data_IF_202112818061
#
_entry.id   IF_202112818061
#
_cell.length_a   1.000
_cell.length_b   1.000
_cell.length_c   1.000
_cell.angle_alpha   90.00
_cell.angle_beta   90.00
_cell.angle_gamma   90.00
#
_symmetry.space_group_name_H-M   'P 1'
#
loop_
_entity.id
_entity.type
_entity.pdbx_description
1 polymer ?
#
# COMPACT_ATOMS: atom_id res chain seq x y z
N UNK A 1 48.52 -38.50 -16.01
CA UNK A 1 47.27 -38.63 -14.92
C UNK A 1 46.13 -37.83 -15.66
N UNK A 2 44.86 -38.77 -15.74
CA UNK A 2 43.97 -38.15 -16.02
C UNK A 2 43.27 -37.76 -15.19
N UNK A 3 43.20 -36.35 -15.48
CA UNK A 3 42.06 -35.77 -14.64
C UNK A 3 40.53 -36.31 -14.10
N UNK A 4 40.07 -36.52 -13.68
CA UNK A 4 38.97 -37.50 -13.24
C UNK A 4 37.74 -36.37 -12.63
N UNK A 5 37.25 -35.98 -13.93
CA UNK A 5 35.82 -34.99 -13.18
C UNK A 5 35.22 -35.30 -12.23
N UNK A 6 35.38 -35.38 -11.10
CA UNK A 6 34.22 -35.80 -9.76
C UNK A 6 32.64 -35.53 -10.33
N UNK A 7 32.07 -36.31 -10.37
CA UNK A 7 30.61 -35.91 -10.90
C UNK A 7 30.03 -34.94 -10.15
N UNK A 8 29.41 -33.64 -10.43
CA UNK A 8 28.32 -32.71 -9.86
C UNK A 8 27.59 -33.54 -9.16
N UNK A 9 27.86 -33.12 -7.69
CA UNK A 9 26.97 -33.87 -6.65
C UNK A 9 25.63 -33.15 -6.90
N UNK A 10 24.73 -34.02 -7.72
CA UNK A 10 23.25 -33.72 -7.75
C UNK A 10 22.63 -33.04 -6.61
N UNK A 11 21.65 -32.44 -6.35
CA UNK A 11 20.77 -31.51 -5.45
C UNK A 11 20.24 -32.95 -4.55
N UNK A 12 19.93 -33.39 -3.03
CA UNK A 12 19.06 -33.92 -2.91
C UNK A 12 17.70 -33.66 -3.21
N UNK A 13 16.71 -34.59 -3.50
CA UNK A 13 15.22 -34.25 -3.65
C UNK A 13 14.61 -33.76 -2.79
N UNK A 14 15.37 -33.38 -1.48
CA UNK A 14 13.99 -32.65 -0.61
C UNK A 14 14.64 -31.02 -0.94
N UNK A 15 15.40 -30.94 -1.43
CA UNK A 15 15.81 -29.54 -1.57
C UNK A 15 14.89 -28.88 -3.02
N UNK A 16 14.91 -30.00 -3.79
CA UNK A 16 14.06 -29.64 -4.71
C UNK A 16 12.59 -29.28 -4.68
N UNK A 17 11.91 -30.36 -3.75
CA UNK A 17 10.68 -30.16 -2.72
C UNK A 17 10.54 -29.22 -2.11
N UNK A 18 11.71 -28.32 -0.84
CA UNK A 18 11.20 -27.75 -0.43
C UNK A 18 11.15 -26.18 -1.23
N UNK A 19 11.94 -26.04 -2.28
CA UNK A 19 11.79 -24.70 -3.20
C UNK A 19 10.60 -24.84 -4.26
N UNK A 20 10.24 -25.55 -4.58
CA UNK A 20 8.59 -25.91 -5.20
C UNK A 20 7.65 -25.85 -3.85
N UNK A 21 7.37 -25.73 -2.27
CA UNK A 21 6.79 -25.52 -1.87
C UNK A 21 6.82 -24.30 -1.10
N UNK A 22 7.87 -23.81 -1.55
CA UNK A 22 7.64 -21.65 -1.00
C UNK A 22 6.56 -21.36 -2.48
N UNK A 23 6.10 -20.75 -1.41
CA UNK A 23 5.27 -19.71 -1.78
C UNK A 23 5.93 -18.60 -2.81
N UNK A 24 5.70 -18.41 -4.61
CA UNK A 24 6.32 -17.42 -5.05
C UNK A 24 4.75 -17.41 -6.32
N UNK A 25 4.92 -15.83 -6.19
CA UNK A 25 4.22 -15.02 -7.40
C UNK A 25 2.35 -14.73 -6.89
N UNK A 26 1.90 -14.36 -7.52
CA UNK A 26 0.46 -14.03 -7.01
C UNK A 26 -0.40 -15.36 -6.20
N UNK A 27 -1.31 -14.63 -5.47
CA UNK A 27 -2.15 -16.04 -4.09
C UNK A 27 -3.20 -14.99 -4.15
N UNK A 28 -4.14 -16.55 -4.51
CA UNK A 28 -5.71 -15.80 -4.35
C UNK A 28 -6.27 -15.46 -2.97
N UNK A 29 -6.14 -15.88 -1.82
CA UNK A 29 -6.20 -15.91 -0.52
C UNK A 29 -5.20 -16.65 -0.14
N UNK A 30 -4.63 -16.26 1.21
CA UNK A 30 -4.07 -17.02 2.00
C UNK A 30 -4.41 -16.51 3.70
N UNK A 31 -4.75 -17.45 4.30
CA UNK A 31 -5.20 -17.23 6.03
C UNK A 31 -3.71 -17.65 6.50
N UNK A 32 -3.92 -16.63 7.66
CA UNK A 32 -2.57 -16.78 8.70
C UNK A 32 -3.52 -17.57 10.20
N UNK A 33 -2.92 -17.88 10.46
CA UNK A 33 -3.31 -18.72 11.48
C UNK A 33 -3.45 -17.73 13.05
N UNK A 34 -3.22 -16.63 12.79
CA UNK A 34 -3.65 -15.78 14.10
C UNK A 34 -4.96 -14.70 13.33
N UNK A 35 -5.52 -15.59 11.85
CA UNK A 35 -7.03 -14.94 11.63
C UNK A 35 -6.86 -14.02 10.59
N UNK A 36 -5.95 -13.94 10.18
CA UNK A 36 -5.44 -12.44 9.13
C UNK A 36 -5.73 -13.15 7.75
N UNK A 37 -5.91 -12.12 6.81
CA UNK A 37 -6.59 -12.88 5.12
C UNK A 37 -5.45 -12.23 4.62
N UNK A 38 -4.44 -12.49 3.77
CA UNK A 38 -3.58 -12.08 2.24
C UNK A 38 -4.17 -12.47 0.92
N UNK A 39 -4.40 -11.13 0.49
CA UNK A 39 -4.65 -11.70 -1.02
C UNK A 39 -3.77 -10.77 -1.77
N UNK A 40 -2.55 -11.11 -2.76
CA UNK A 40 -0.78 -10.51 -3.35
C UNK A 40 -0.14 -11.62 -3.52
N UNK A 41 0.67 -10.99 -4.09
CA UNK A 41 1.44 -11.88 -4.47
C UNK A 41 2.68 -12.14 -3.12
N UNK A 42 3.21 -13.49 -3.53
CA UNK A 42 4.22 -14.03 -2.37
C UNK A 42 5.53 -14.11 -3.29
N UNK A 43 6.57 -13.93 -2.35
CA UNK A 43 8.25 -14.03 -2.71
C UNK A 43 8.70 -14.60 -1.68
N UNK A 44 9.58 -16.00 -1.79
CA UNK A 44 10.15 -16.69 -0.74
C UNK A 44 9.56 -17.03 0.65
N UNK A 45 8.14 -17.06 0.76
CA UNK A 45 7.03 -17.78 1.35
C UNK A 45 6.93 -16.27 2.89
N UNK A 46 6.97 -14.35 1.95
CA UNK A 46 7.00 -13.69 2.50
C UNK A 46 5.84 -12.76 1.60
N UNK A 47 4.98 -12.01 1.97
CA UNK A 47 4.18 -11.78 1.20
C UNK A 47 4.92 -10.23 0.93
N UNK A 48 4.57 -10.41 -0.65
CA UNK A 48 5.43 -9.11 -1.46
C UNK A 48 4.27 -8.96 -2.79
N UNK A 49 4.26 -7.91 -3.65
CA UNK A 49 4.04 -7.01 -4.31
C UNK A 49 4.18 -5.49 -4.75
N UNK A 50 4.32 -5.76 -5.87
CA UNK A 50 4.96 -4.36 -6.57
C UNK A 50 3.90 -3.88 -7.61
N UNK A 51 3.88 -2.41 -7.69
CA UNK A 51 2.81 -1.93 -8.70
C UNK A 51 3.25 -2.65 -10.32
N UNK A 52 2.35 -3.42 -10.49
CA UNK A 52 2.36 -3.55 -12.00
C UNK A 52 1.06 -2.90 -12.55
N UNK A 53 1.34 -2.83 -14.02
CA UNK A 53 0.95 -1.43 -14.51
C UNK A 53 -0.13 -1.84 -14.82
N UNK A 54 -0.66 -2.67 -14.48
CA UNK A 54 -2.20 -3.95 -14.72
C UNK A 54 -2.81 -3.92 -13.64
N UNK A 55 -2.72 -2.53 -12.73
CA UNK A 55 -3.44 -2.64 -11.39
C UNK A 55 -3.49 -3.93 -10.48
N UNK A 56 -2.98 -5.01 -11.20
CA UNK A 56 -2.89 -6.31 -10.00
C UNK A 56 -1.79 -6.57 -9.02
N UNK A 57 -0.98 -5.85 -8.81
CA UNK A 57 0.36 -5.72 -7.72
C UNK A 57 -0.03 -5.29 -6.54
N UNK A 58 -1.20 -4.93 -6.14
CA UNK A 58 -1.49 -4.46 -4.51
C UNK A 58 -2.02 -5.79 -4.27
N UNK A 59 -1.41 -5.58 -2.80
CA UNK A 59 -1.70 -7.22 -1.98
C UNK A 59 -2.73 -6.02 -0.72
N UNK A 60 -3.84 -6.80 -0.80
CA UNK A 60 -4.57 -6.53 0.18
C UNK A 60 -4.62 -7.67 1.95
N UNK A 61 -3.90 -7.09 2.65
CA UNK A 61 -4.66 -7.51 4.28
C UNK A 61 -5.63 -6.87 5.05
N UNK A 62 -6.13 -8.24 5.01
CA UNK A 62 -7.75 -7.95 6.13
C UNK A 62 -7.02 -8.70 7.50
N UNK A 63 -6.88 -7.46 8.36
CA UNK A 63 -6.44 -8.29 10.13
C UNK A 63 -8.05 -8.90 10.72
N UNK A 64 -8.00 -9.64 11.46
CA UNK A 64 -9.26 -10.44 12.43
C UNK A 64 -9.68 -9.24 12.84
N UNK A 65 -9.87 -8.01 13.31
CA UNK A 65 -10.81 -6.88 13.94
C UNK A 65 -11.28 -6.39 12.89
N UNK A 66 -10.85 -6.97 11.15
CA UNK A 66 -12.14 -6.27 10.34
C UNK A 66 -11.15 -5.32 9.25
N UNK A 67 -10.08 -4.79 10.02
CA UNK A 67 -9.10 -3.33 9.94
C UNK A 67 -8.32 -4.27 8.51
N UNK A 68 -8.37 -3.18 7.21
CA UNK A 68 -8.29 -3.38 5.93
C UNK A 68 -6.38 -2.91 5.30
N UNK A 69 -5.99 -3.26 5.07
CA UNK A 69 -4.44 -2.76 4.42
C UNK A 69 -4.79 -3.02 2.76
N UNK A 70 -4.49 -2.02 1.89
CA UNK A 70 -4.08 -1.97 0.65
C UNK A 70 -3.25 -1.26 0.33
N UNK A 71 -2.05 -2.33 -0.64
CA UNK A 71 -1.47 -1.19 -0.71
C UNK A 71 0.28 -2.44 -1.23
N UNK A 72 1.55 -1.49 -1.04
CA UNK A 72 2.55 -2.13 -1.86
C UNK A 72 3.69 -3.02 -0.51
N UNK A 73 3.62 -4.47 -0.88
CA UNK A 73 4.42 -5.02 -0.01
C UNK A 73 6.17 -5.66 -0.33
N UNK A 74 6.85 -5.43 0.62
CA UNK A 74 8.34 -5.88 0.49
C UNK A 74 8.71 -6.57 1.93
N UNK A 75 9.09 -7.75 1.38
CA UNK A 75 10.06 -8.37 2.56
C UNK A 75 8.38 -9.11 4.22
N UNK A 76 6.88 -8.99 3.55
CA UNK A 76 6.50 -9.39 4.21
C UNK A 76 5.78 -8.43 4.95
N UNK A 77 6.20 -6.71 4.64
CA UNK A 77 6.29 -5.91 5.54
C UNK A 77 5.63 -4.56 4.37
N UNK A 78 4.39 -3.64 5.01
CA UNK A 78 3.89 -2.52 4.11
C UNK A 78 4.94 -1.51 3.89
N UNK A 79 5.59 -1.31 2.41
CA UNK A 79 6.10 -0.73 1.81
C UNK A 79 5.42 0.13 0.99
N UNK A 80 5.81 0.98 0.59
CA UNK A 80 5.33 1.98 -0.43
C UNK A 80 4.09 2.78 0.13
N UNK A 81 3.69 2.53 -1.28
CA UNK A 81 2.13 3.96 -1.33
C UNK A 81 1.35 3.15 -0.69
N UNK A 82 -0.19 3.26 -0.02
CA UNK A 82 -1.20 2.34 0.20
C UNK A 82 -1.93 3.07 1.13
N UNK A 83 -2.86 2.51 1.57
CA UNK A 83 -4.72 2.75 1.95
C UNK A 83 -4.58 1.44 3.33
N UNK A 84 -5.17 2.31 4.05
CA UNK A 84 -5.34 1.77 5.57
C UNK A 84 -7.03 2.44 6.06
N UNK A 85 -7.74 1.26 5.98
CA UNK A 85 -9.30 1.68 6.46
C UNK A 85 -9.33 0.77 8.24
N UNK A 86 -9.25 1.54 8.60
CA UNK A 86 -9.93 1.75 9.91
C UNK A 86 -11.41 1.71 10.38
N UNK A 87 -11.75 0.41 9.69
CA UNK A 87 -13.06 -0.18 9.65
C UNK A 87 -14.16 0.15 11.23
N UNK A 88 -13.19 0.15 12.14
CA UNK A 88 -13.62 -0.05 13.49
C UNK A 88 -13.99 1.64 13.59
N UNK A 89 -13.21 2.45 13.46
CA UNK A 89 -13.51 3.79 13.80
C UNK A 89 -13.79 4.68 12.74
N UNK A 90 -14.78 4.14 11.13
CA UNK A 90 -14.86 4.87 10.28
C UNK A 90 -13.45 5.86 9.44
N UNK A 91 -12.61 5.55 9.54
CA UNK A 91 -11.47 6.26 8.98
C UNK A 91 -10.78 5.59 7.61
N UNK A 92 -10.24 6.36 7.14
CA UNK A 92 -9.46 5.61 6.10
C UNK A 92 -7.95 7.01 6.27
N UNK A 93 -6.93 6.06 6.12
CA UNK A 93 -5.69 6.59 6.11
C UNK A 93 -4.84 6.85 4.81
N UNK A 94 -4.86 7.45 4.18
CA UNK A 94 -3.94 7.31 3.01
C UNK A 94 -2.72 7.94 2.92
N UNK A 95 -1.30 7.23 2.85
CA UNK A 95 -0.17 7.20 2.75
C UNK A 95 1.11 6.69 1.68
N UNK A 96 2.02 7.44 3.15
CA UNK A 96 3.75 5.99 2.35
C UNK A 96 3.69 5.46 3.26
N UNK A 97 4.11 4.00 3.22
CA UNK A 97 4.98 3.13 4.49
C UNK A 97 6.07 2.53 4.22
N UNK A 98 6.80 2.44 5.21
CA UNK A 98 7.71 1.71 5.43
C UNK A 98 8.27 1.15 6.17
N UNK A 99 8.73 -0.14 5.87
CA UNK A 99 8.82 -1.27 6.96
C UNK A 99 7.45 -1.26 8.04
N UNK A 100 6.39 -1.55 7.56
CA UNK A 100 5.19 -1.29 8.14
C UNK A 100 4.51 -0.54 8.76
N UNK A 101 5.28 0.85 9.01
CA UNK A 101 5.73 2.34 9.90
C UNK A 101 5.07 3.32 8.63
N UNK A 102 3.92 3.81 8.94
CA UNK A 102 3.43 5.36 8.59
C UNK A 102 4.00 6.31 8.49
N UNK A 103 4.84 6.72 7.77
CA UNK A 103 5.94 7.90 7.44
C UNK A 103 4.90 9.13 6.99
N UNK A 104 4.19 9.16 6.10
CA UNK A 104 3.17 10.34 6.02
C UNK A 104 2.03 9.95 5.15
N UNK A 105 1.22 10.97 5.41
CA UNK A 105 -0.57 10.51 4.48
C UNK A 105 -1.37 11.39 4.90
N UNK A 106 -2.56 11.21 5.04
CA UNK A 106 -3.58 12.20 4.82
C UNK A 106 -4.90 10.83 5.66
N UNK A 107 -5.64 11.55 6.77
CA UNK A 107 -6.66 10.69 7.70
C UNK A 107 -7.81 11.61 6.96
N UNK A 108 -8.80 10.52 6.58
CA UNK A 108 -10.21 11.02 6.31
C UNK A 108 -10.99 10.23 6.37
N UNK A 109 -12.22 11.18 7.01
CA UNK A 109 -13.41 10.43 7.56
C UNK A 109 -14.18 9.22 6.23
N UNK A 110 -14.38 8.09 6.82
CA UNK A 110 -15.01 7.25 5.41
C UNK A 110 -15.83 5.72 6.61
N UNK A 111 -17.19 6.36 5.87
CA UNK A 111 -17.84 5.33 6.57
C UNK A 111 -18.12 5.28 8.25
N UNK A 112 -18.04 6.61 8.65
CA UNK A 112 -18.34 6.71 10.09
C UNK A 112 -19.64 6.04 10.59
N UNK A 113 -20.81 6.57 9.78
CA UNK A 113 -21.97 5.86 10.05
C UNK A 113 -21.97 4.44 10.46
N UNK A 114 -21.10 3.78 9.81
CA UNK A 114 -21.26 2.38 9.70
C UNK A 114 -20.56 1.71 10.73
N UNK A 115 -19.35 2.28 11.67
CA UNK A 115 -18.51 2.40 12.00
C UNK A 115 -18.83 1.86 13.63
N UNK A 116 -18.36 0.66 14.01
CA UNK A 116 -18.59 -0.18 15.72
C UNK A 116 -18.21 1.43 16.06
N UNK A 117 -17.27 1.96 16.56
CA UNK A 117 -17.03 2.58 17.12
C UNK A 117 -16.44 4.46 16.30
N UNK A 118 -17.35 5.13 16.02
CA UNK A 118 -17.04 5.90 15.03
C UNK A 118 -16.01 7.29 16.55
N UNK A 119 -15.24 7.64 15.61
CA UNK A 119 -14.26 8.90 16.76
C UNK A 119 -15.59 9.90 16.95
N UNK A 120 -15.09 10.40 18.11
CA UNK A 120 -15.78 11.25 19.10
C UNK A 120 -16.19 13.08 17.78
N UNK A 121 -14.98 13.04 17.20
CA UNK A 121 -14.97 14.64 16.33
C UNK A 121 -15.00 13.88 14.95
N UNK A 122 -16.08 14.61 14.08
CA UNK A 122 -15.45 14.94 12.41
C UNK A 122 -13.98 15.38 12.28
N UNK A 123 -13.32 15.07 11.24
CA UNK A 123 -12.30 15.45 10.61
C UNK A 123 -12.78 16.58 9.65
N UNK A 124 -12.38 18.08 10.07
CA UNK A 124 -13.06 19.09 9.02
C UNK A 124 -12.63 19.37 7.92
N UNK A 125 -13.78 19.00 7.14
CA UNK A 125 -13.00 19.56 5.77
C UNK A 125 -12.72 20.86 5.47
N UNK A 126 -11.35 21.10 5.04
CA UNK A 126 -10.88 21.76 4.79
C UNK A 126 -11.30 22.26 3.33
N UNK A 127 -11.85 23.29 3.32
CA UNK A 127 -12.23 24.25 1.97
C UNK A 127 -12.21 25.55 1.93
N UNK A 128 -11.56 26.28 0.91
CA UNK A 128 -11.15 27.73 0.66
C UNK A 128 -12.76 27.76 1.15
N UNK A 129 -12.67 29.18 2.10
CA UNK A 129 -14.02 29.81 2.44
C UNK A 129 -14.95 30.70 0.88
N UNK A 130 -13.61 31.48 -0.14
CA UNK A 130 -14.18 31.57 -1.25
C UNK A 130 -13.56 31.35 -2.21
N UNK A 131 -13.53 30.47 -3.07
CA UNK A 131 -12.58 29.84 -4.87
C UNK A 131 -12.54 30.94 -5.44
N UNK A 132 -13.82 31.66 -5.65
CA UNK A 132 -14.11 32.48 -7.13
C UNK A 132 -13.03 33.65 -6.67
N UNK A 133 -12.84 34.63 -5.38
CA UNK A 133 -12.27 35.85 -5.04
C UNK A 133 -11.05 35.24 -4.79
N UNK A 134 -10.42 34.33 -4.47
CA UNK A 134 -9.09 34.00 -4.81
C UNK A 134 -8.81 33.83 -6.41
N UNK A 135 -9.43 33.04 -7.31
CA UNK A 135 -9.39 32.96 -8.40
C UNK A 135 -9.49 34.34 -9.06
N UNK A 136 -9.91 35.54 -8.83
CA UNK A 136 -10.25 36.84 -9.40
C UNK A 136 -8.77 37.44 -8.72
N UNK A 137 -8.59 36.96 -7.55
CA UNK A 137 -6.65 37.99 -7.29
C UNK A 137 -5.76 37.42 -7.71
N UNK A 138 -6.15 36.26 -8.18
CA UNK A 138 -4.29 35.43 -8.97
C UNK A 138 -4.90 35.63 -10.61
N UNK A 139 -5.71 36.14 -10.94
CA UNK A 139 -6.10 36.03 -12.41
C UNK A 139 -5.94 37.74 -12.71
N UNK A 140 -6.01 38.70 -11.51
CA UNK A 140 -5.21 39.68 -11.28
C UNK A 140 -3.72 40.44 -11.05
N UNK A 141 -3.52 39.43 -10.50
CA UNK A 141 -1.99 39.63 -10.29
C UNK A 141 -1.24 39.08 -11.68
N UNK A 142 -1.17 37.85 -12.45
CA UNK A 142 -0.96 37.79 -13.54
C UNK A 142 -1.30 38.49 -14.92
N UNK A 143 -2.43 39.40 -14.91
CA UNK A 143 -2.59 40.51 -15.89
C UNK A 143 -1.45 41.35 -15.59
N UNK A 144 -1.19 42.19 -14.31
CA UNK A 144 -0.45 42.62 -14.09
C UNK A 144 1.19 42.60 -13.82
N UNK A 145 1.51 41.51 -14.69
CA UNK A 145 2.99 41.18 -14.67
C UNK A 145 3.03 40.56 -16.24
N UNK A 146 2.00 40.64 -16.83
CA UNK A 146 2.41 41.22 -18.28
C UNK A 146 2.52 42.43 -18.73
N UNK A 147 2.12 43.37 -18.20
CA UNK A 147 2.62 44.89 -18.27
C UNK A 147 3.69 45.08 -17.69
N UNK A 148 4.50 44.64 -16.64
CA UNK A 148 5.45 44.77 -15.94
C UNK A 148 6.73 44.25 -16.82
N UNK A 149 6.78 43.14 -17.30
CA UNK A 149 7.81 42.43 -18.02
C UNK A 149 8.29 42.63 -19.68
N UNK A 150 7.31 43.42 -20.13
CA UNK A 150 7.53 43.80 -21.49
C UNK A 150 8.39 45.10 -22.17
N UNK A 151 9.48 45.73 -21.70
CA UNK A 151 10.18 46.90 -21.87
C UNK A 151 11.68 46.08 -22.42
#
# INVERSE_FOLDING_TARGET
MPITKCPEKSQPLWKEWDQKAQKNGPRHQVYAVNGDRYMGEWKDNMRHGEWGELGGGRGMLRLKNGNRYEGYWQRGMKNGPGRFFHLDHGQLFEGFWVDSVAKCGTMIDFGRDEAPEPTQFPIPQVKILDPDGVLEEALAMFKKTEEEGGD
#
